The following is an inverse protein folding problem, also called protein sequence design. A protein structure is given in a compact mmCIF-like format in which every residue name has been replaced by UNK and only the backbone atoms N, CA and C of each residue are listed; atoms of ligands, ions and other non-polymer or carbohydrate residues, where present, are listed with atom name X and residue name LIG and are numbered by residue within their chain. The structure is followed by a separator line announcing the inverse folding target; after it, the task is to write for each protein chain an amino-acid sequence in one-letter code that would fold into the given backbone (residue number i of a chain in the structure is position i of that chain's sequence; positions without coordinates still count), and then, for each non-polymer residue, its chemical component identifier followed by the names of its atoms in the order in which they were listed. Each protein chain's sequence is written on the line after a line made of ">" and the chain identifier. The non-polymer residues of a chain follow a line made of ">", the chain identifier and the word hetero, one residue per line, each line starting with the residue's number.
data_IF_505131020471
#
_entry.id   IF_505131020471
#
_cell.length_a   1.000
_cell.length_b   1.000
_cell.length_c   1.000
_cell.angle_alpha   90.00
_cell.angle_beta   90.00
_cell.angle_gamma   90.00
#
_symmetry.space_group_name_H-M   'P 1'
#
loop_
_entity.id
_entity.type
_entity.pdbx_description
1 polymer ?
#
# COMPACT_ATOMS: atom_id res chain seq x y z
N UNK A 1 57.09 -28.24 -47.79
CA UNK A 1 56.94 -26.52 -47.85
C UNK A 1 55.78 -26.40 -48.42
N UNK A 2 55.05 -25.53 -48.23
CA UNK A 2 54.51 -24.96 -46.81
C UNK A 2 53.28 -23.53 -47.65
N UNK A 3 52.43 -23.66 -46.77
CA UNK A 3 51.39 -22.57 -46.73
C UNK A 3 50.48 -23.07 -47.15
N UNK A 4 48.84 -23.09 -45.86
CA UNK A 4 47.53 -22.52 -46.36
C UNK A 4 47.25 -22.16 -44.92
N UNK A 5 47.18 -20.93 -44.19
CA UNK A 5 46.70 -20.43 -43.16
C UNK A 5 45.33 -20.80 -43.47
N UNK A 6 43.94 -20.40 -42.54
CA UNK A 6 43.63 -19.62 -41.17
C UNK A 6 42.43 -20.15 -40.32
N UNK A 7 42.88 -20.30 -39.09
CA UNK A 7 41.68 -20.60 -38.23
C UNK A 7 40.86 -19.61 -38.39
N UNK A 8 39.14 -19.57 -38.56
CA UNK A 8 38.35 -19.10 -38.78
C UNK A 8 38.39 -18.47 -36.74
N UNK A 9 38.65 -16.71 -36.30
CA UNK A 9 37.91 -16.52 -34.77
C UNK A 9 36.70 -16.20 -34.66
N UNK A 10 36.08 -17.27 -34.34
CA UNK A 10 34.83 -17.32 -34.13
C UNK A 10 34.23 -15.94 -33.20
N UNK A 11 34.09 -14.83 -33.85
CA UNK A 11 33.46 -13.86 -32.81
C UNK A 11 32.08 -13.75 -32.13
N UNK A 12 32.54 -14.17 -30.79
CA UNK A 12 31.95 -13.73 -29.62
C UNK A 12 31.00 -12.68 -29.99
N UNK A 13 29.57 -12.30 -30.25
CA UNK A 13 29.05 -11.22 -30.62
C UNK A 13 28.72 -11.10 -28.82
N UNK A 14 29.06 -10.08 -28.88
CA UNK A 14 28.84 -9.36 -27.54
C UNK A 14 27.24 -8.87 -27.50
N UNK A 15 26.71 -9.70 -26.54
CA UNK A 15 24.87 -9.67 -26.56
C UNK A 15 25.06 -7.74 -25.84
N UNK A 16 24.99 -6.85 -25.94
CA UNK A 16 24.66 -5.86 -25.57
C UNK A 16 23.25 -5.84 -24.61
N UNK A 17 23.92 -6.25 -23.21
CA UNK A 17 22.50 -6.21 -22.30
C UNK A 17 22.03 -4.68 -22.27
N UNK A 18 20.69 -4.41 -22.94
CA UNK A 18 19.85 -3.27 -22.96
C UNK A 18 19.62 -2.86 -21.30
N UNK A 19 20.60 -1.85 -20.47
CA UNK A 19 19.95 -1.69 -19.02
C UNK A 19 18.55 -1.00 -19.15
N UNK A 20 17.18 -1.77 -19.06
CA UNK A 20 15.52 -1.28 -18.93
C UNK A 20 15.93 -0.46 -17.98
N UNK A 21 16.44 0.99 -17.88
CA UNK A 21 15.83 1.88 -16.33
C UNK A 21 14.55 2.10 -16.34
N UNK A 22 13.97 1.29 -15.75
CA UNK A 22 12.33 1.21 -15.60
C UNK A 22 12.17 2.65 -14.70
N UNK A 23 12.31 4.17 -15.02
CA UNK A 23 11.44 4.94 -14.52
C UNK A 23 10.06 4.65 -13.85
N UNK A 24 10.48 4.75 -12.11
CA UNK A 24 9.12 4.58 -11.22
C UNK A 24 8.52 6.21 -11.77
N UNK A 25 7.37 6.05 -12.65
CA UNK A 25 5.97 7.03 -12.30
C UNK A 25 5.21 7.14 -11.59
N UNK A 26 5.11 8.07 -10.70
CA UNK A 26 3.78 8.16 -9.65
C UNK A 26 2.62 8.11 -10.15
N UNK A 27 1.30 7.09 -10.38
CA UNK A 27 0.65 7.09 -11.26
C UNK A 27 -0.35 8.31 -10.50
N UNK A 28 -0.63 7.61 -9.50
CA UNK A 28 -1.66 8.61 -8.39
C UNK A 28 -1.23 8.93 -7.19
N UNK A 29 -1.66 9.50 -6.63
CA UNK A 29 -1.57 10.10 -4.96
C UNK A 29 -2.24 10.10 -4.21
N UNK A 30 -2.63 9.63 -2.88
CA UNK A 30 -3.71 9.76 -1.75
C UNK A 30 -3.39 10.58 -0.78
N UNK A 31 -4.12 11.07 0.12
CA UNK A 31 -3.98 11.40 1.40
C UNK A 31 -4.54 10.95 2.23
N UNK A 32 -4.22 10.51 3.31
CA UNK A 32 -5.22 10.15 4.11
C UNK A 32 -5.05 11.48 5.78
N UNK A 33 -6.54 12.25 5.60
CA UNK A 33 -6.65 13.41 6.47
C UNK A 33 -7.06 11.90 8.11
N UNK A 34 -6.20 12.43 9.17
CA UNK A 34 -6.49 12.04 10.54
C UNK A 34 -6.35 13.37 10.96
N UNK A 35 -7.66 12.62 12.27
CA UNK A 35 -8.07 13.58 13.40
C UNK A 35 -7.95 12.30 14.61
N UNK A 36 -7.94 13.04 15.59
CA UNK A 36 -7.22 12.33 17.33
C UNK A 36 -8.31 13.04 18.47
N UNK A 37 -8.52 12.33 19.08
CA UNK A 37 -9.40 13.08 20.16
C UNK A 37 -9.17 12.29 21.85
N UNK A 38 -8.90 13.06 22.40
CA UNK A 38 -8.77 12.36 24.07
C UNK A 38 -9.77 12.43 24.72
N UNK A 39 -10.19 11.34 25.83
CA UNK A 39 -10.91 11.96 26.98
C UNK A 39 -11.11 10.70 27.88
N UNK A 40 -10.60 11.41 28.85
CA UNK A 40 -10.05 10.50 30.07
C UNK A 40 -8.47 9.46 29.87
N UNK A 41 -9.11 8.02 29.87
CA UNK A 41 -8.11 6.82 29.36
C UNK A 41 -8.16 6.61 28.06
N UNK A 42 -9.23 7.29 26.95
CA UNK A 42 -10.03 6.66 25.93
C UNK A 42 -9.40 7.55 24.77
N UNK A 43 -8.78 6.82 23.82
CA UNK A 43 -7.90 8.26 22.37
C UNK A 43 -8.90 7.55 21.18
N UNK A 44 -9.65 8.33 20.82
CA UNK A 44 -10.44 7.83 19.27
C UNK A 44 -9.44 8.65 18.15
N UNK A 45 -9.54 8.11 17.13
CA UNK A 45 -9.31 8.14 15.70
C UNK A 45 -10.18 8.15 14.67
N UNK A 46 -10.32 8.98 14.01
CA UNK A 46 -10.72 9.32 12.96
C UNK A 46 -9.99 9.66 11.50
N UNK A 47 -10.00 8.98 10.36
CA UNK A 47 -9.64 8.83 8.92
C UNK A 47 -10.52 9.36 7.91
N UNK A 48 -9.89 9.91 7.24
CA UNK A 48 -10.51 9.60 5.93
C UNK A 48 -10.28 10.03 4.58
N UNK A 49 -10.03 9.10 3.24
CA UNK A 49 -9.12 9.12 2.29
C UNK A 49 -10.67 9.52 0.93
N UNK A 50 -10.42 10.70 0.14
CA UNK A 50 -10.95 10.50 -1.44
C UNK A 50 -10.08 9.88 -2.08
N UNK A 51 -10.74 9.28 -3.10
CA UNK A 51 -10.15 8.61 -4.27
C UNK A 51 -10.08 9.71 -5.56
N UNK A 52 -9.10 9.16 -6.79
CA UNK A 52 -9.62 9.65 -7.61
C UNK A 52 -10.95 9.55 -8.72
N UNK A 53 -11.53 8.62 -8.01
CA UNK A 53 -13.07 8.71 -8.65
C UNK A 53 -14.20 9.20 -8.10
N UNK A 54 -14.10 10.05 -6.85
CA UNK A 54 -14.64 10.75 -5.97
C UNK A 54 -15.27 10.58 -4.53
N UNK A 55 -15.07 8.82 -4.84
CA UNK A 55 -15.28 7.95 -3.65
C UNK A 55 -14.66 8.29 -2.34
N UNK A 56 -15.32 8.79 -1.38
CA UNK A 56 -14.82 8.89 0.06
C UNK A 56 -15.00 7.96 1.30
N UNK A 57 -13.96 7.47 1.69
CA UNK A 57 -13.99 6.69 3.00
C UNK A 57 -13.72 7.27 4.11
N UNK A 58 -14.43 6.45 5.33
CA UNK A 58 -14.23 7.49 6.67
C UNK A 58 -14.37 6.06 7.38
N UNK A 59 -13.24 6.54 8.41
CA UNK A 59 -12.95 5.10 8.99
C UNK A 59 -12.47 5.90 10.17
N UNK A 60 -12.57 4.62 11.53
CA UNK A 60 -12.75 5.14 13.33
C UNK A 60 -11.75 4.00 13.91
N UNK A 61 -10.97 4.64 14.49
CA UNK A 61 -10.09 3.33 15.74
C UNK A 61 -10.44 4.25 16.94
N UNK A 62 -10.01 3.40 18.12
CA UNK A 62 -10.03 3.60 19.37
C UNK A 62 -8.87 2.49 20.28
N UNK A 63 -8.71 3.28 21.73
CA UNK A 63 -7.79 2.58 22.10
C UNK A 63 -7.97 3.33 23.63
N UNK A 64 -8.15 2.07 24.77
CA UNK A 64 -8.08 2.73 25.86
C UNK A 64 -6.71 2.16 26.60
N UNK A 65 -6.55 3.13 27.28
CA UNK A 65 -5.09 2.86 28.10
C UNK A 65 -5.80 1.87 29.80
N UNK A 66 -4.98 1.48 30.19
CA UNK A 66 -5.45 0.35 31.72
C UNK A 66 -5.50 1.16 32.22
N UNK A 67 -5.99 1.42 33.50
CA UNK A 67 -6.02 2.58 34.61
C UNK A 67 -4.77 2.07 35.67
N UNK A 68 -3.85 1.14 35.46
CA UNK A 68 -2.53 1.04 35.89
C UNK A 68 -1.09 0.95 35.31
N UNK A 69 -1.80 1.65 33.93
CA UNK A 69 -0.52 2.70 33.07
C UNK A 69 -0.50 3.83 33.07
N UNK A 70 1.31 3.79 33.00
CA UNK A 70 1.43 5.62 33.17
C UNK A 70 1.07 5.78 31.89
N UNK A 71 0.14 7.38 31.91
CA UNK A 71 0.22 8.16 31.19
C UNK A 71 0.91 8.55 29.84
N UNK A 72 0.80 7.72 29.20
CA UNK A 72 1.64 7.80 27.75
C UNK A 72 0.44 8.22 26.63
N UNK A 73 0.22 9.37 26.32
CA UNK A 73 -0.68 9.96 24.91
C UNK A 73 -0.26 9.47 23.74
N UNK A 74 1.29 9.22 23.16
CA UNK A 74 1.52 8.66 22.54
C UNK A 74 1.07 7.27 21.77
N UNK A 75 1.09 6.44 22.59
CA UNK A 75 1.15 4.97 22.40
C UNK A 75 -0.59 5.22 22.34
N UNK A 76 -1.52 5.52 23.03
CA UNK A 76 -3.09 6.03 22.30
C UNK A 76 -3.33 6.04 21.02
N UNK A 77 -2.92 7.14 20.70
CA UNK A 77 -2.68 7.83 19.09
C UNK A 77 -2.44 6.71 18.45
N UNK A 78 -1.17 6.00 18.48
CA UNK A 78 -0.84 5.17 17.87
C UNK A 78 -1.66 3.81 17.78
N UNK A 79 -2.15 3.66 18.43
CA UNK A 79 -2.75 2.32 18.52
C UNK A 79 -4.44 2.51 18.03
N UNK A 80 -4.82 3.80 17.80
CA UNK A 80 -5.99 4.40 17.39
C UNK A 80 -5.80 5.16 16.06
N UNK A 81 -4.82 5.33 15.79
CA UNK A 81 -4.74 5.62 14.17
C UNK A 81 -4.33 3.90 13.35
N UNK A 82 -3.76 3.25 14.07
CA UNK A 82 -3.18 2.03 13.35
C UNK A 82 -4.92 1.58 13.18
N UNK A 83 -5.68 1.10 14.02
CA UNK A 83 -7.18 0.72 14.28
C UNK A 83 -7.97 1.39 12.64
N UNK A 84 -7.83 2.94 12.50
CA UNK A 84 -8.68 3.17 11.69
C UNK A 84 -7.98 3.01 10.52
N UNK A 85 -6.78 3.03 10.39
CA UNK A 85 -6.51 3.17 8.81
C UNK A 85 -6.40 1.22 8.67
N UNK A 86 -6.61 0.19 9.06
CA UNK A 86 -6.77 -1.47 8.98
C UNK A 86 -8.53 -1.10 8.83
N UNK A 87 -9.81 0.02 9.26
CA UNK A 87 -10.46 -0.29 9.25
C UNK A 87 -10.78 0.73 7.30
N UNK A 88 -9.96 1.34 7.42
CA UNK A 88 -9.88 2.04 6.23
C UNK A 88 -9.19 1.18 4.87
N UNK A 89 -8.02 0.31 5.25
CA UNK A 89 -7.60 -0.88 4.56
C UNK A 89 -8.65 -1.67 4.08
N UNK A 90 -9.72 -2.23 4.62
CA UNK A 90 -10.83 -2.92 4.68
C UNK A 90 -11.57 -2.35 4.03
N UNK A 91 -11.83 -1.34 4.13
CA UNK A 91 -12.96 -0.65 3.04
C UNK A 91 -12.79 -0.49 1.48
N UNK A 92 -11.08 0.36 1.56
CA UNK A 92 -11.00 -0.11 0.18
C UNK A 92 -10.74 -1.28 -0.70
N UNK A 93 -10.20 -2.59 0.14
CA UNK A 93 -10.31 -3.98 -0.84
C UNK A 93 -11.50 -4.35 -0.91
N UNK A 94 -12.35 -4.00 -0.13
CA UNK A 94 -13.85 -4.33 -0.34
C UNK A 94 -14.53 -3.53 -1.71
N UNK A 95 -14.22 -2.09 -1.61
CA UNK A 95 -14.07 -1.17 -3.05
C UNK A 95 -13.78 -1.90 -4.16
N UNK A 96 -12.27 -2.39 -3.98
CA UNK A 96 -11.83 -3.18 -5.32
C UNK A 96 -12.09 -4.86 -5.77
N UNK A 97 -12.66 -5.62 -4.54
CA UNK A 97 -13.75 -6.67 -4.84
C UNK A 97 -14.43 -6.29 -5.38
N UNK A 98 -16.08 -5.57 -5.21
CA UNK A 98 -16.82 -5.46 -5.68
C UNK A 98 -16.43 -4.63 -7.31
N UNK A 99 -15.42 -3.81 -7.59
CA UNK A 99 -14.96 -3.32 -8.81
C UNK A 99 -14.33 -4.49 -10.12
N UNK A 100 -13.61 -5.49 -9.12
CA UNK A 100 -13.47 -6.75 -10.28
C UNK A 100 -14.44 -7.55 -10.56
N UNK A 101 -15.40 -8.12 -9.79
CA UNK A 101 -17.04 -8.54 -9.61
C UNK A 101 -17.61 -7.72 -11.11
N UNK A 102 -17.60 -6.69 -11.05
CA UNK A 102 -18.39 -6.14 -11.82
C UNK A 102 -17.46 -5.69 -13.32
N UNK A 103 -16.39 -5.83 -13.40
CA UNK A 103 -16.08 -6.09 -14.53
C UNK A 103 -15.84 -7.71 -15.02
N UNK A 104 -15.44 -8.53 -14.27
CA UNK A 104 -15.29 -9.99 -14.85
C UNK A 104 -16.30 -10.76 -14.62
N UNK A 105 -17.73 -10.46 -14.01
CA UNK A 105 -18.44 -11.41 -13.78
C UNK A 105 -18.35 -12.56 -12.94
N UNK A 106 -17.76 -12.63 -12.07
CA UNK A 106 -17.09 -13.44 -11.02
C UNK A 106 -16.89 -13.08 -9.89
N UNK A 107 -17.65 -13.71 -8.32
CA UNK A 107 -17.34 -12.97 -7.06
C UNK A 107 -16.34 -13.32 -7.18
N UNK A 108 -15.05 -12.09 -6.41
CA UNK A 108 -14.06 -12.25 -6.23
C UNK A 108 -14.22 -12.47 -4.05
N UNK A 109 -13.24 -13.14 -3.84
CA UNK A 109 -13.30 -14.11 -2.09
C UNK A 109 -12.65 -12.30 -1.32
N UNK A 110 -12.97 -12.34 -0.60
CA UNK A 110 -12.25 -11.03 0.53
C UNK A 110 -11.44 -12.10 1.39
N UNK A 111 -10.42 -11.22 1.94
CA UNK A 111 -9.17 -12.24 2.78
C UNK A 111 -9.93 -12.01 4.07
N UNK A 112 -10.03 -12.71 4.82
CA UNK A 112 -11.02 -12.93 6.39
C UNK A 112 -9.74 -13.11 7.16
#
# INVERSE_FOLDING_TARGET
>A
MGRQWAGHPGGVAGRSSVEVVLMMHTLVGWHVEMEFQEEGDRTRAAAMVRLTDGTEFRAHGTANRHPSDPDQLRVGEEIAGARALMDLASQLLQKAHTEIDEVSGRTSHAIR
#
